data_IF_447418845384
#
_entry.id   IF_447418845384
#
_cell.length_a   1.000
_cell.length_b   1.000
_cell.length_c   1.000
_cell.angle_alpha   90.00
_cell.angle_beta   90.00
_cell.angle_gamma   90.00
#
_symmetry.space_group_name_H-M   'P 1'
#
loop_
_entity.id
_entity.type
_entity.pdbx_description
1 polymer ?
#
# COMPACT_ATOMS: atom_id res chain seq x y z
N UNK A 1 -21.58 6.97 7.54
CA UNK A 1 -20.49 5.79 7.14
C UNK A 1 -19.47 6.92 5.85
N UNK A 2 -18.62 6.69 6.03
CA UNK A 2 -17.50 7.58 5.35
C UNK A 2 -17.58 6.98 3.83
N UNK A 3 -17.84 8.18 2.82
CA UNK A 3 -17.65 7.47 1.52
C UNK A 3 -16.20 7.64 0.79
N UNK A 4 -15.98 7.01 0.07
CA UNK A 4 -14.83 6.52 -1.30
C UNK A 4 -14.35 8.48 -1.30
N UNK A 5 -15.15 9.42 -1.54
CA UNK A 5 -15.06 10.63 -2.13
C UNK A 5 -14.43 11.42 -0.75
N UNK A 6 -15.14 11.59 0.54
CA UNK A 6 -14.36 11.44 1.73
C UNK A 6 -13.15 11.41 2.05
N UNK A 7 -12.79 10.07 2.04
CA UNK A 7 -11.41 9.75 2.00
C UNK A 7 -10.25 10.36 1.08
N UNK A 8 -10.85 10.50 0.03
CA UNK A 8 -9.99 10.78 -0.80
C UNK A 8 -9.95 12.35 -0.60
N UNK A 9 -11.08 13.30 -0.36
CA UNK A 9 -11.09 14.89 0.31
C UNK A 9 -9.93 15.14 1.82
N UNK A 10 -10.42 13.90 2.35
CA UNK A 10 -8.82 13.81 3.65
C UNK A 10 -7.68 13.87 3.45
N UNK A 11 -7.12 13.05 2.25
CA UNK A 11 -6.00 12.74 1.78
C UNK A 11 -5.93 14.35 1.02
N UNK A 12 -6.27 14.94 0.32
CA UNK A 12 -5.97 16.65 -0.10
C UNK A 12 -5.76 17.22 0.66
N UNK A 13 -6.57 17.53 2.14
CA UNK A 13 -6.43 18.18 2.98
C UNK A 13 -4.84 18.18 3.71
N UNK A 14 -4.22 16.88 3.66
CA UNK A 14 -2.47 16.81 4.36
C UNK A 14 -1.53 17.37 3.72
N UNK A 15 -0.71 18.34 4.55
CA UNK A 15 0.18 19.66 4.12
C UNK A 15 1.37 19.20 3.25
N UNK A 16 1.58 17.93 2.82
CA UNK A 16 2.72 17.30 1.81
C UNK A 16 2.21 16.53 1.22
N UNK A 17 2.72 16.61 0.19
CA UNK A 17 2.82 15.32 -1.05
C UNK A 17 3.43 13.63 0.03
N UNK A 18 4.05 14.11 1.07
CA UNK A 18 4.79 12.53 0.95
C UNK A 18 3.66 12.18 1.88
N UNK A 19 3.01 12.77 3.14
CA UNK A 19 2.18 12.53 3.76
C UNK A 19 0.82 11.83 2.82
N UNK A 20 0.38 12.96 2.28
CA UNK A 20 -0.57 11.79 0.67
C UNK A 20 -0.35 10.84 0.40
N UNK A 21 0.86 10.55 -0.04
CA UNK A 21 2.22 9.66 -0.17
C UNK A 21 1.10 8.02 0.50
N UNK A 22 2.02 8.25 1.56
CA UNK A 22 1.79 7.69 3.32
C UNK A 22 0.47 7.29 3.29
N UNK A 23 -0.47 8.22 3.37
CA UNK A 23 -2.17 7.76 3.60
C UNK A 23 -2.63 6.84 2.75
N UNK A 24 -2.20 7.10 1.29
CA UNK A 24 -2.96 6.67 0.14
C UNK A 24 -2.31 5.14 0.24
N UNK A 25 -0.83 4.78 0.70
CA UNK A 25 -0.65 3.31 0.67
C UNK A 25 -0.95 2.69 1.93
N UNK A 26 -1.11 3.40 3.20
CA UNK A 26 -1.90 3.04 3.85
C UNK A 26 -3.61 2.50 3.83
N UNK A 27 -3.92 2.88 3.07
CA UNK A 27 -5.72 2.87 2.36
C UNK A 27 -5.53 1.57 2.34
N UNK A 28 -4.49 1.61 0.74
CA UNK A 28 -4.56 0.78 -0.20
C UNK A 28 -3.99 -0.83 0.58
N UNK A 29 -3.32 -0.87 1.50
CA UNK A 29 -2.85 -2.30 2.69
C UNK A 29 -4.32 -2.85 3.07
N UNK A 30 -4.80 -1.62 3.65
CA UNK A 30 -6.44 -2.07 4.16
C UNK A 30 -7.44 -2.37 2.86
N UNK A 31 -7.39 -1.96 2.22
CA UNK A 31 -8.00 -2.57 0.86
C UNK A 31 -7.77 -3.54 0.45
N UNK A 32 -6.26 -3.99 -0.06
CA UNK A 32 -6.28 -5.48 0.19
C UNK A 32 -6.70 -6.42 0.97
N UNK A 33 -6.62 -5.52 2.31
CA UNK A 33 -6.55 -7.04 3.52
C UNK A 33 -8.01 -7.39 3.38
N UNK A 34 -9.38 -6.30 3.00
CA UNK A 34 -10.76 -6.40 3.41
C UNK A 34 -11.18 -6.74 2.11
N UNK A 35 -10.67 -6.39 0.82
CA UNK A 35 -11.39 -7.18 -0.24
C UNK A 35 -11.16 -8.73 -0.79
N UNK A 36 -12.00 -9.57 -0.28
CA UNK A 36 -11.85 -11.12 -0.21
C UNK A 36 -11.16 -11.73 -1.46
N UNK A 37 -11.49 -11.20 -2.96
CA UNK A 37 -10.16 -11.89 -4.22
C UNK A 37 -8.75 -11.99 -3.57
N UNK A 38 -8.76 -10.40 -3.29
CA UNK A 38 -7.04 -10.12 -3.14
C UNK A 38 -6.62 -10.67 -1.94
N UNK A 39 -7.68 -10.74 -0.64
CA UNK A 39 -7.13 -11.53 0.77
C UNK A 39 -7.02 -12.71 0.42
N UNK A 40 -7.30 -13.78 -0.82
CA UNK A 40 -7.72 -14.99 -1.47
C UNK A 40 -5.88 -15.05 -1.96
N UNK A 41 -5.30 -14.35 -2.25
CA UNK A 41 -4.22 -14.55 -3.05
C UNK A 41 -3.45 -13.93 -3.14
N UNK A 42 -2.91 -12.80 -1.89
CA UNK A 42 -1.85 -12.23 -1.16
C UNK A 42 -1.79 -12.65 0.17
N UNK A 43 -0.72 -13.27 1.34
CA UNK A 43 -1.24 -13.33 2.41
C UNK A 43 -0.80 -12.19 3.30
N UNK A 44 -0.26 -11.17 2.74
CA UNK A 44 0.27 -9.72 3.48
C UNK A 44 0.45 -8.71 2.31
N UNK A 45 -0.21 -7.66 2.52
CA UNK A 45 0.14 -6.41 2.14
C UNK A 45 0.90 -5.46 3.16
N UNK A 46 1.69 -4.87 2.76
CA UNK A 46 2.66 -3.82 3.30
C UNK A 46 3.38 -2.96 2.74
N UNK A 47 3.73 -1.82 3.66
CA UNK A 47 4.56 -0.73 2.74
C UNK A 47 5.63 -1.20 2.61
N UNK A 48 6.63 -0.76 1.20
CA UNK A 48 7.79 -1.35 1.13
C UNK A 48 8.86 -0.80 2.06
N UNK A 49 8.77 0.07 2.94
CA UNK A 49 9.41 0.30 4.07
C UNK A 49 9.33 -0.53 5.03
N UNK A 50 7.95 -0.53 5.54
CA UNK A 50 7.49 -1.39 6.29
C UNK A 50 7.84 -2.96 6.42
N UNK A 51 8.35 -3.26 4.79
CA UNK A 51 8.52 -4.73 4.63
C UNK A 51 10.01 -5.21 5.11
N UNK A 52 9.54 -7.04 5.84
CA UNK A 52 11.01 -7.44 6.20
C UNK A 52 11.96 -7.92 5.59
N UNK A 53 13.17 -7.53 5.29
CA UNK A 53 14.30 -7.95 5.02
C UNK A 53 14.72 -7.32 3.51
N UNK A 54 14.32 -5.90 3.81
CA UNK A 54 14.57 -4.46 2.80
C UNK A 54 15.93 -4.55 2.97
N UNK A 55 16.48 -4.37 3.84
CA UNK A 55 18.41 -4.77 4.20
C UNK A 55 18.44 -3.42 4.21
N UNK A 56 17.53 -2.30 4.29
CA UNK A 56 18.20 -0.32 4.39
C UNK A 56 18.19 0.08 2.58
N UNK A 57 17.90 -1.24 1.60
CA UNK A 57 17.72 -0.65 0.05
C UNK A 57 16.89 0.68 0.03
N UNK A 58 17.21 1.52 -0.78
CA UNK A 58 16.41 2.70 -1.10
C UNK A 58 15.50 2.62 -1.93
N UNK A 59 14.15 2.87 -1.65
CA UNK A 59 13.22 2.95 -2.36
C UNK A 59 13.28 3.46 -4.03
N UNK A 60 13.23 2.30 -5.01
CA UNK A 60 12.92 2.41 -6.55
C UNK A 60 11.86 2.73 -6.86
N UNK A 61 11.11 3.52 -6.32
CA UNK A 61 9.86 4.05 -6.14
C UNK A 61 8.64 2.83 -5.96
N UNK A 62 8.60 1.99 -5.25
CA UNK A 62 7.77 1.04 -4.73
C UNK A 62 7.09 1.57 -3.50
N UNK A 63 6.07 1.67 -3.63
CA UNK A 63 5.53 2.04 -2.16
C UNK A 63 4.78 1.15 -1.54
N UNK A 64 4.05 -0.03 -2.43
CA UNK A 64 3.57 -1.13 -1.77
C UNK A 64 4.19 -2.61 -2.32
N UNK A 65 3.93 -3.58 -1.34
CA UNK A 65 4.85 -5.13 -1.75
C UNK A 65 2.99 -5.89 -1.25
N UNK A 66 2.85 -6.81 -2.19
CA UNK A 66 2.13 -7.60 -1.28
C UNK A 66 2.84 -8.71 -1.76
N UNK A 67 2.99 -9.98 -0.83
CA UNK A 67 3.91 -11.03 -1.07
C UNK A 67 2.08 -11.90 -0.86
N UNK A 68 2.39 -13.12 -1.96
CA UNK A 68 1.53 -14.47 -2.40
C UNK A 68 1.57 -15.22 -1.49
N UNK A 69 0.02 -15.50 -1.27
CA UNK A 69 0.30 -16.56 0.02
C UNK A 69 0.85 -18.11 -1.16
N UNK A 70 1.31 -18.35 -2.02
CA UNK A 70 1.09 -19.63 -2.61
C UNK A 70 3.13 -19.74 -2.48
N UNK A 71 3.44 -18.37 -2.93
CA UNK A 71 4.81 -18.18 -3.44
C UNK A 71 5.73 -17.53 -2.63
N UNK A 72 6.95 -17.33 -2.21
CA UNK A 72 7.25 -16.06 -1.57
C UNK A 72 7.96 -14.94 -2.80
N UNK A 73 7.04 -15.22 -3.92
CA UNK A 73 7.15 -13.81 -4.81
C UNK A 73 6.10 -12.50 -4.27
N UNK A 74 7.37 -11.86 -4.17
CA UNK A 74 6.60 -10.60 -3.90
C UNK A 74 6.68 -9.65 -5.45
N UNK A 75 4.62 -9.33 -5.31
CA UNK A 75 4.40 -8.95 -6.16
C UNK A 75 4.73 -6.70 -6.01
N UNK A 76 5.66 -6.13 -6.45
CA UNK A 76 5.17 -4.66 -6.29
C UNK A 76 4.74 -3.64 -7.12
N UNK A 77 4.10 -3.21 -6.49
CA UNK A 77 3.36 -1.61 -7.06
C UNK A 77 3.75 -0.61 -6.72
N UNK A 78 4.36 0.32 -8.15
CA UNK A 78 4.54 1.73 -7.96
C UNK A 78 3.37 2.40 -8.03
N UNK A 79 2.75 3.52 -7.20
CA UNK A 79 2.37 4.75 -7.76
C UNK A 79 2.38 5.54 -8.54
N UNK A 80 1.53 6.51 -9.71
CA UNK A 80 1.71 6.76 -10.47
C UNK A 80 2.87 8.31 -10.44
N UNK A 81 3.24 8.75 -11.55
CA UNK A 81 4.17 9.96 -11.53
C UNK A 81 3.93 11.33 -11.25
#
# INVERSE_FOLDING_TARGET
>A
MASVHEVIEAFRKAPSNSERGTRFELLMVRYFQLDPMLSQRYDQACRWIDRPGRDGKPGLGIDLVACERDTDFYTAQSGFP
#
